data_IF_496700951714
#
_entry.id   IF_496700951714
#
_cell.length_a   1.000
_cell.length_b   1.000
_cell.length_c   1.000
_cell.angle_alpha   90.00
_cell.angle_beta   90.00
_cell.angle_gamma   90.00
#
_symmetry.space_group_name_H-M   'P 1'
#
loop_
_entity.id
_entity.type
_entity.pdbx_description
1 polymer ?
#
# COMPACT_ATOMS: atom_id res chain seq x y z
N UNK A 1 8.94 -2.70 12.04
CA UNK A 1 8.23 -3.71 11.81
C UNK A 1 6.98 -3.30 11.37
N UNK A 2 6.59 -4.20 10.18
CA UNK A 2 5.49 -3.53 8.95
C UNK A 2 4.09 -4.06 9.76
N UNK A 3 3.31 -3.94 9.50
CA UNK A 3 1.98 -3.63 9.76
C UNK A 3 0.82 -3.97 8.90
N UNK A 4 -0.27 -4.96 8.72
CA UNK A 4 -1.08 -4.45 7.71
C UNK A 4 -2.44 -4.23 8.50
N UNK A 5 -3.50 -3.21 7.43
CA UNK A 5 -4.62 -3.16 8.29
C UNK A 5 -5.77 -3.09 7.35
N UNK A 6 -6.47 -4.48 7.23
CA UNK A 6 -7.73 -4.41 6.39
C UNK A 6 -9.23 -3.77 6.43
N UNK A 7 -9.45 -2.84 5.92
CA UNK A 7 -10.79 -2.14 6.51
C UNK A 7 -11.83 -2.82 5.58
N UNK A 8 -12.95 -3.74 5.99
CA UNK A 8 -13.78 -4.06 5.76
C UNK A 8 -15.51 -3.83 6.17
N UNK A 9 -16.32 -3.57 5.39
CA UNK A 9 -17.72 -4.04 5.88
C UNK A 9 -18.33 -5.47 6.71
N UNK A 10 -17.87 -6.34 5.87
CA UNK A 10 -18.76 -7.46 6.67
C UNK A 10 -17.22 -8.81 6.38
N UNK A 11 -17.66 -10.17 6.50
CA UNK A 11 -16.80 -11.43 6.39
C UNK A 11 -17.74 -12.05 4.77
N UNK A 12 -16.44 -12.06 3.82
CA UNK A 12 -17.22 -13.00 2.75
C UNK A 12 -15.96 -13.73 2.04
N UNK A 13 -16.63 -14.26 1.72
CA UNK A 13 -15.37 -15.43 0.88
C UNK A 13 -14.38 -15.17 0.01
N UNK A 14 -14.85 -13.39 -0.51
CA UNK A 14 -13.95 -12.91 -1.43
C UNK A 14 -12.96 -12.38 -0.50
N UNK A 15 -13.24 -11.69 0.95
CA UNK A 15 -12.25 -10.97 1.72
C UNK A 15 -11.14 -12.45 2.53
N UNK A 16 -12.00 -13.67 2.35
CA UNK A 16 -11.18 -15.14 3.01
C UNK A 16 -10.28 -15.14 1.70
N UNK A 17 -10.52 -15.02 0.48
CA UNK A 17 -9.53 -15.07 -0.71
C UNK A 17 -8.34 -14.40 -0.83
N UNK A 18 -8.55 -12.61 -0.58
CA UNK A 18 -7.48 -11.61 -0.03
C UNK A 18 -6.56 -11.85 1.05
N UNK A 19 -7.37 -11.96 1.63
CA UNK A 19 -6.27 -12.37 3.24
C UNK A 19 -5.48 -13.75 3.11
N UNK A 20 -6.24 -14.56 2.03
CA UNK A 20 -5.65 -16.05 1.66
C UNK A 20 -4.12 -15.34 0.78
N UNK A 21 -4.70 -14.63 -0.13
CA UNK A 21 -3.31 -14.16 -1.27
C UNK A 21 -2.11 -13.67 -0.63
N UNK A 22 -2.71 -12.41 0.17
CA UNK A 22 -2.10 -11.52 1.06
C UNK A 22 -0.80 -12.42 2.01
N UNK A 23 -1.25 -13.47 2.79
CA UNK A 23 -0.78 -14.09 3.81
C UNK A 23 0.80 -14.85 2.37
N UNK A 24 0.07 -15.13 1.73
CA UNK A 24 1.21 -16.11 0.47
C UNK A 24 2.20 -15.35 0.43
N UNK A 25 1.74 -14.06 -0.20
CA UNK A 25 2.93 -13.25 -0.70
C UNK A 25 3.70 -12.51 0.83
N UNK A 26 2.78 -12.31 2.08
CA UNK A 26 3.71 -11.97 3.52
C UNK A 26 4.93 -13.27 3.44
N UNK A 27 4.43 -14.34 3.22
CA UNK A 27 5.12 -15.63 3.81
C UNK A 27 6.29 -16.08 2.42
N UNK A 28 5.67 -15.42 1.48
CA UNK A 28 6.93 -15.34 0.35
C UNK A 28 8.34 -14.35 0.47
N UNK A 29 7.60 -12.86 1.22
CA UNK A 29 8.37 -11.83 0.99
C UNK A 29 9.27 -12.12 2.50
N UNK A 30 8.76 -12.91 3.66
CA UNK A 30 9.24 -12.62 4.62
C UNK A 30 10.86 -13.15 4.86
N UNK A 31 11.79 -13.17 4.13
CA UNK A 31 13.18 -13.12 4.15
C UNK A 31 13.66 -11.63 3.70
N UNK A 32 12.86 -11.04 2.77
CA UNK A 32 12.88 -9.47 2.54
C UNK A 32 12.58 -8.51 3.50
N UNK A 33 11.46 -8.89 3.83
CA UNK A 33 10.25 -7.60 4.90
C UNK A 33 10.21 -8.41 6.12
N UNK A 34 10.39 -9.00 6.62
CA UNK A 34 10.47 -9.69 8.31
C UNK A 34 8.71 -10.22 8.51
N UNK A 35 8.85 -10.47 10.30
CA UNK A 35 7.55 -10.42 10.40
C UNK A 35 6.06 -9.85 9.75
N UNK A 36 5.22 -9.64 9.44
CA UNK A 36 4.15 -8.68 9.33
C UNK A 36 2.90 -9.17 10.41
N UNK A 37 1.87 -8.47 10.83
CA UNK A 37 1.29 -8.63 11.57
C UNK A 37 -0.14 -7.80 11.18
N UNK A 38 -0.96 -8.70 11.21
CA UNK A 38 -2.11 -8.32 10.38
C UNK A 38 -3.72 -8.23 11.25
N UNK A 39 -4.13 -6.81 11.06
CA UNK A 39 -5.50 -6.45 11.79
C UNK A 39 -6.44 -6.55 10.92
N UNK A 40 -7.82 -7.78 10.69
CA UNK A 40 -8.85 -7.37 10.19
C UNK A 40 -10.14 -6.05 10.57
N UNK A 41 -10.15 -5.26 10.48
CA UNK A 41 -11.29 -4.24 11.16
C UNK A 41 -12.37 -4.37 10.54
N UNK A 42 -13.76 -4.55 11.18
CA UNK A 42 -14.89 -4.46 10.35
C UNK A 42 -15.57 -3.15 10.81
N UNK A 43 -16.44 -2.84 10.12
CA UNK A 43 -17.64 -1.66 10.36
C UNK A 43 -18.58 -2.10 10.99
N UNK A 44 -19.19 -3.42 10.41
CA UNK A 44 -20.64 -3.62 10.73
C UNK A 44 -21.19 -4.48 12.51
N UNK A 45 -21.66 -4.25 13.01
CA UNK A 45 -21.95 -4.80 14.55
C UNK A 45 -22.88 -5.81 14.72
N UNK A 46 -23.26 -6.11 13.24
CA UNK A 46 -24.24 -7.19 13.50
C UNK A 46 -23.48 -8.35 13.41
N UNK A 47 -22.60 -8.42 13.11
CA UNK A 47 -21.61 -9.78 13.22
C UNK A 47 -21.22 -10.14 14.62
N UNK A 48 -22.67 -11.13 15.70
CA UNK A 48 -22.11 -11.83 16.38
C UNK A 48 -21.10 -12.24 16.64
N UNK A 49 -20.11 -12.29 16.46
CA UNK A 49 -18.53 -12.88 16.85
C UNK A 49 -18.49 -12.45 17.99
N UNK A 50 -18.57 -13.44 19.05
CA UNK A 50 -18.23 -12.83 20.17
C UNK A 50 -16.75 -13.09 19.82
N UNK A 51 -16.51 -11.61 20.66
CA UNK A 51 -15.16 -10.54 20.33
C UNK A 51 -13.98 -11.66 19.96
N UNK A 52 -13.86 -11.35 18.40
CA UNK A 52 -12.68 -12.34 18.01
C UNK A 52 -11.36 -11.74 18.30
N UNK A 53 -11.29 -10.99 19.39
CA UNK A 53 -10.37 -11.02 20.63
C UNK A 53 -9.61 -11.90 21.17
N UNK A 54 -11.09 -12.70 21.42
CA UNK A 54 -10.63 -14.01 22.69
C UNK A 54 -10.06 -15.05 21.76
N UNK A 55 -10.31 -15.31 20.29
CA UNK A 55 -9.60 -16.90 20.05
C UNK A 55 -8.57 -16.34 19.51
N UNK A 56 -7.87 -15.53 19.03
CA UNK A 56 -6.84 -15.13 18.19
C UNK A 56 -5.52 -14.62 19.06
N UNK A 57 -5.66 -14.84 21.01
CA UNK A 57 -4.29 -14.88 21.11
C UNK A 57 -3.43 -16.31 21.79
N UNK A 58 -4.46 -16.97 20.87
CA UNK A 58 -3.82 -18.35 20.95
C UNK A 58 -1.93 -18.56 19.80
N UNK A 59 -1.49 -17.80 20.21
CA UNK A 59 0.30 -17.93 19.74
C UNK A 59 0.80 -18.13 18.53
N UNK A 60 0.03 -18.65 17.73
CA UNK A 60 0.48 -19.01 16.12
C UNK A 60 -0.04 -18.30 15.20
N UNK A 61 -1.17 -17.20 15.60
CA UNK A 61 -1.25 -16.76 13.85
C UNK A 61 -1.04 -15.33 13.32
N UNK A 62 -0.20 -14.76 13.15
CA UNK A 62 -0.11 -13.24 12.52
C UNK A 62 -1.53 -12.58 12.03
N UNK A 63 -2.18 -13.24 12.12
CA UNK A 63 -3.78 -12.37 12.20
C UNK A 63 -4.42 -12.02 13.03
N UNK A 64 -5.06 -11.13 13.26
CA UNK A 64 -6.21 -10.67 14.45
C UNK A 64 -7.57 -9.99 13.77
N UNK A 65 -8.51 -10.32 14.61
CA UNK A 65 -9.57 -9.43 13.99
C UNK A 65 -10.25 -9.02 15.05
N UNK A 66 -10.93 -8.03 14.99
CA UNK A 66 -11.56 -6.92 15.62
C UNK A 66 -12.88 -6.19 15.16
N UNK A 67 -13.43 -5.49 15.70
CA UNK A 67 -14.72 -4.15 15.58
C UNK A 67 -14.29 -2.88 15.58
N UNK A 68 -13.21 -3.05 17.41
CA UNK A 68 -13.01 -2.11 18.04
C UNK A 68 -11.66 -1.31 17.24
N UNK A 69 -11.82 0.29 16.87
CA UNK A 69 -10.95 1.07 16.43
C UNK A 69 -9.50 1.31 17.44
N UNK A 70 -9.89 0.99 18.88
CA UNK A 70 -8.71 1.56 19.68
C UNK A 70 -8.01 0.38 19.58
N UNK A 71 -7.91 -0.87 19.16
CA UNK A 71 -7.04 -1.88 18.82
C UNK A 71 -6.30 -1.68 18.02
N UNK A 72 -6.46 -0.96 16.69
CA UNK A 72 -5.60 -0.35 16.00
C UNK A 72 -4.68 0.26 16.41
N UNK A 73 -5.02 0.73 16.71
CA UNK A 73 -3.88 1.46 17.88
C UNK A 73 -2.81 0.81 18.59
N UNK A 74 -3.14 -0.25 19.53
CA UNK A 74 -2.53 -1.28 19.86
C UNK A 74 -1.73 -2.30 19.18
N UNK A 75 -2.26 -2.37 17.75
CA UNK A 75 -1.56 -2.93 17.34
C UNK A 75 -0.46 -2.84 16.52
N UNK A 76 -0.49 -1.05 15.98
CA UNK A 76 0.40 -0.42 15.05
C UNK A 76 1.65 0.20 16.40
N UNK A 77 1.22 -0.21 17.58
CA UNK A 77 2.70 0.26 18.11
C UNK A 77 4.07 -0.21 18.24
N UNK A 78 4.86 0.41 18.15
CA UNK A 78 6.18 -0.10 17.63
C UNK A 78 6.06 -0.39 16.68
N UNK A 79 4.96 -0.49 15.58
CA UNK A 79 5.17 -0.44 13.83
C UNK A 79 6.44 1.25 13.30
N UNK A 80 7.17 0.81 12.23
CA UNK A 80 7.27 1.85 11.59
C UNK A 80 6.97 2.52 10.31
N UNK A 81 5.84 1.51 9.64
CA UNK A 81 5.19 1.41 8.33
C UNK A 81 4.33 0.85 8.22
N UNK A 82 3.07 1.40 8.22
CA UNK A 82 1.77 0.51 7.89
C UNK A 82 0.71 0.55 6.64
N UNK A 83 0.72 -0.78 6.09
CA UNK A 83 -0.29 -0.64 4.95
C UNK A 83 -1.55 -0.90 5.33
N UNK A 84 -2.29 0.45 4.94
CA UNK A 84 -3.83 0.79 5.08
C UNK A 84 -4.95 -0.03 3.74
N UNK A 85 -4.97 -1.09 4.01
CA UNK A 85 -6.34 -1.36 2.77
C UNK A 85 -7.51 -1.43 3.34
N UNK A 86 -8.44 -0.85 2.18
CA UNK A 86 -9.64 -0.54 2.09
C UNK A 86 -10.36 -0.68 1.19
N UNK A 87 -11.14 -2.01 1.14
CA UNK A 87 -12.44 -1.93 0.54
C UNK A 87 -13.88 -1.68 1.07
N UNK A 88 -13.70 -1.23 2.20
CA UNK A 88 -15.11 -0.40 3.05
C UNK A 88 -15.30 1.00 2.41
N UNK A 89 -16.29 0.49 1.75
CA UNK A 89 -17.21 1.99 0.91
C UNK A 89 -18.30 2.40 2.38
N UNK A 90 -17.70 3.91 2.59
CA UNK A 90 -18.43 4.42 3.24
C UNK A 90 -19.13 5.92 2.76
N UNK A 91 -20.28 5.98 3.16
CA UNK A 91 -20.59 7.41 2.20
C UNK A 91 -20.35 8.38 3.82
N UNK A 92 -19.35 8.19 4.58
CA UNK A 92 -18.82 9.69 5.47
C UNK A 92 -17.59 9.91 5.34
N UNK A 93 -17.77 11.17 4.92
CA UNK A 93 -16.60 11.98 4.34
C UNK A 93 -15.91 11.47 5.92
N UNK A 94 -14.35 11.66 5.75
CA UNK A 94 -13.93 11.26 6.91
C UNK A 94 -13.71 9.99 7.85
N UNK A 95 -14.13 9.19 7.12
CA UNK A 95 -14.11 7.59 7.61
C UNK A 95 -12.66 6.99 8.16
N UNK A 96 -11.98 7.66 7.46
CA UNK A 96 -10.17 7.21 7.11
C UNK A 96 -9.52 7.99 7.90
N UNK A 97 -9.54 9.33 8.72
CA UNK A 97 -9.21 10.21 9.38
C UNK A 97 -8.51 9.58 10.24
N UNK A 98 -9.70 8.75 11.18
CA UNK A 98 -9.12 8.49 12.78
C UNK A 98 -7.92 7.43 12.41
N UNK A 99 -7.59 6.80 11.41
CA UNK A 99 -6.26 5.77 11.00
C UNK A 99 -5.25 7.10 10.71
N UNK A 100 -5.53 7.90 10.03
CA UNK A 100 -4.03 9.00 9.98
C UNK A 100 -3.96 9.69 10.80
N UNK A 101 -4.72 10.12 11.52
CA UNK A 101 -4.74 11.18 13.28
C UNK A 101 -3.83 10.23 14.12
N UNK A 102 -3.89 9.09 14.17
CA UNK A 102 -3.64 8.00 15.49
C UNK A 102 -1.83 7.49 15.12
N UNK A 103 -1.44 7.74 14.19
CA UNK A 103 0.44 7.53 13.92
C UNK A 103 1.00 8.57 14.75
N UNK A 104 1.93 8.06 14.82
CA UNK A 104 2.96 8.59 15.56
C UNK A 104 3.81 9.40 14.30
N UNK A 105 4.45 10.71 14.85
CA UNK A 105 5.23 11.00 13.55
C UNK A 105 6.47 10.15 12.99
N UNK A 106 6.45 8.91 13.80
CA UNK A 106 7.90 8.09 13.13
C UNK A 106 6.90 7.08 12.18
N UNK A 107 5.59 6.77 12.06
CA UNK A 107 4.77 5.84 11.15
C UNK A 107 4.41 6.61 10.00
N UNK A 108 4.50 5.62 9.40
CA UNK A 108 4.16 6.30 7.62
C UNK A 108 3.01 5.10 7.14
N UNK A 109 1.71 5.69 6.83
CA UNK A 109 0.87 4.91 5.95
C UNK A 109 0.86 4.73 4.64
N UNK A 110 0.85 3.84 4.33
CA UNK A 110 0.86 3.59 2.78
C UNK A 110 -0.37 3.22 2.31
N UNK A 111 -1.51 4.40 2.00
CA UNK A 111 -3.15 3.90 1.80
C UNK A 111 -3.40 2.88 0.48
N UNK A 112 -4.07 1.81 0.70
CA UNK A 112 -4.41 1.24 -0.76
C UNK A 112 -6.13 1.01 -0.68
N UNK A 113 -6.54 1.24 -2.07
CA UNK A 113 -8.33 0.45 -1.98
C UNK A 113 -8.50 1.03 -2.97
N UNK A 114 -9.99 0.97 -3.40
CA UNK A 114 -10.61 1.45 -4.51
C UNK A 114 -11.13 3.09 -5.10
N UNK A 115 -10.79 3.23 -6.03
CA UNK A 115 -11.00 4.36 -6.95
C UNK A 115 -11.50 6.13 -6.02
N UNK A 116 -13.04 5.01 -5.22
CA UNK A 116 -14.11 5.72 -3.96
C UNK A 116 -13.45 5.95 -3.14
N UNK A 117 -12.68 4.81 -2.16
CA UNK A 117 -12.15 4.68 -1.10
C UNK A 117 -10.91 5.85 -0.97
N UNK A 118 -10.05 5.60 -2.13
CA UNK A 118 -8.54 6.57 -2.20
C UNK A 118 -9.65 8.39 -2.70
N UNK A 119 -10.43 8.48 -2.93
CA UNK A 119 -11.07 9.78 -3.33
C UNK A 119 -11.43 10.31 -1.53
N UNK A 120 -12.44 9.28 -0.77
CA UNK A 120 -12.56 9.40 0.67
C UNK A 120 -11.26 9.48 1.73
N UNK A 121 -11.09 8.90 1.01
CA UNK A 121 -9.38 9.42 2.17
C UNK A 121 -8.54 10.46 2.11
N UNK A 122 -8.50 11.43 0.79
CA UNK A 122 -7.79 12.26 0.20
C UNK A 122 -8.64 13.11 0.77
N UNK A 123 -10.12 13.09 0.53
CA UNK A 123 -10.77 14.28 1.00
C UNK A 123 -10.79 15.07 2.54
N UNK A 124 -10.27 14.12 2.93
CA UNK A 124 -9.81 14.84 4.66
C UNK A 124 -8.95 15.47 5.20
N UNK A 125 -8.57 16.15 6.28
CA UNK A 125 -7.84 17.21 6.66
C UNK A 125 -6.21 15.93 6.62
N UNK A 126 -6.34 14.84 7.20
CA UNK A 126 -5.20 14.41 7.76
C UNK A 126 -4.88 13.27 6.23
N UNK A 127 -3.66 13.48 5.72
CA UNK A 127 -3.17 12.40 4.73
C UNK A 127 -2.71 11.32 5.12
N UNK A 128 -2.50 10.25 4.18
CA UNK A 128 -1.56 8.98 4.46
C UNK A 128 0.07 9.33 4.02
N UNK A 129 1.10 8.76 4.18
CA UNK A 129 2.15 8.95 4.01
C UNK A 129 2.45 8.73 2.40
N UNK A 130 2.15 7.62 2.02
CA UNK A 130 2.11 7.47 0.62
C UNK A 130 0.60 6.87 0.10
N UNK A 131 0.39 6.40 -1.39
CA UNK A 131 -0.59 6.03 -1.91
C UNK A 131 0.56 5.66 -3.69
N UNK A 132 -0.24 4.03 -3.66
CA UNK A 132 0.21 3.47 -5.04
C UNK A 132 -0.95 3.40 -5.66
N UNK A 133 -0.56 4.05 -6.77
CA UNK A 133 -1.65 3.96 -8.00
C UNK A 133 -1.43 2.97 -9.07
N UNK A 134 -2.26 2.21 -9.47
CA UNK A 134 -2.01 1.82 -11.29
C UNK A 134 -2.54 3.06 -12.06
N UNK A 135 -1.63 3.22 -12.96
CA UNK A 135 -1.59 4.04 -14.53
C UNK A 135 -3.47 4.27 -14.70
N UNK A 136 -3.58 3.00 -14.67
CA UNK A 136 -5.14 2.61 -15.05
C UNK A 136 -6.39 3.03 -14.16
N UNK A 137 -6.11 3.48 -12.86
CA UNK A 137 -7.26 3.95 -11.97
C UNK A 137 -6.91 5.43 -12.40
N UNK A 138 -6.25 6.32 -13.01
CA UNK A 138 -5.86 7.83 -12.78
C UNK A 138 -7.18 8.29 -13.58
N UNK A 139 -7.88 7.93 -14.53
CA UNK A 139 -8.79 8.69 -15.45
C UNK A 139 -10.44 8.48 -14.54
N UNK A 140 -10.30 7.79 -13.76
CA UNK A 140 -11.33 7.76 -12.92
C UNK A 140 -11.40 8.20 -11.67
N UNK A 141 -10.22 8.18 -11.16
CA UNK A 141 -9.43 8.93 -9.83
C UNK A 141 -9.87 11.03 -10.10
N UNK A 142 -8.99 10.88 -11.51
CA UNK A 142 -9.09 12.55 -11.95
C UNK A 142 -10.28 13.31 -12.77
N UNK A 143 -11.05 12.22 -12.96
CA UNK A 143 -12.58 12.52 -13.53
C UNK A 143 -12.12 12.70 -15.04
N UNK A 144 -11.01 12.78 -15.88
CA UNK A 144 -10.83 12.79 -16.93
C UNK A 144 -10.70 11.72 -17.68
N UNK A 145 -11.30 11.74 -18.97
CA UNK A 145 -11.27 11.09 -20.50
C UNK A 145 -9.83 10.08 -20.06
N UNK A 146 -9.90 8.76 -20.39
CA UNK A 146 -8.55 8.27 -20.67
C UNK A 146 -7.85 8.85 -21.79
N UNK A 147 -8.19 9.09 -22.96
CA UNK A 147 -7.92 9.78 -23.96
C UNK A 147 -6.89 11.35 -23.51
N UNK A 148 -7.25 11.72 -22.27
CA UNK A 148 -6.65 13.12 -21.90
C UNK A 148 -5.74 12.67 -21.07
N UNK A 149 -5.83 11.49 -19.63
CA UNK A 149 -4.97 11.48 -18.78
C UNK A 149 -3.40 11.06 -19.67
N UNK A 150 -3.46 10.49 -20.57
CA UNK A 150 -2.72 9.31 -21.47
C UNK A 150 -1.64 10.47 -22.14
N UNK A 151 -2.21 12.12 -22.10
CA UNK A 151 -0.89 13.23 -22.52
C UNK A 151 -1.22 14.23 -21.94
N UNK A 152 -1.51 14.29 -20.42
CA UNK A 152 -0.65 14.72 -19.64
C UNK A 152 0.97 14.09 -19.07
N UNK A 153 1.30 14.98 -18.99
CA UNK A 153 3.04 14.98 -18.33
C UNK A 153 2.80 15.04 -16.92
N UNK A 154 3.60 13.74 -16.28
CA UNK A 154 3.80 13.67 -15.08
C UNK A 154 3.74 14.20 -14.12
N UNK A 155 4.41 15.19 -14.04
CA UNK A 155 4.03 16.64 -13.11
C UNK A 155 2.79 16.86 -13.33
N UNK A 156 1.97 16.89 -14.10
CA UNK A 156 -0.04 17.30 -14.36
C UNK A 156 -0.31 16.82 -13.71
N UNK A 157 -0.18 15.25 -13.65
CA UNK A 157 -0.94 13.94 -12.93
C UNK A 157 -0.29 14.63 -11.39
N UNK A 158 0.86 14.27 -11.35
CA UNK A 158 0.81 13.64 -9.63
C UNK A 158 1.39 15.54 -8.95
N UNK A 159 1.21 16.51 -9.55
CA UNK A 159 0.84 17.59 -8.65
C UNK A 159 -0.88 18.02 -8.70
N UNK A 160 -1.47 17.03 -8.84
CA UNK A 160 -3.17 17.27 -9.08
C UNK A 160 -3.61 17.47 -7.72
N UNK A 161 -4.80 18.74 -7.53
CA UNK A 161 -4.77 19.03 -6.06
C UNK A 161 -5.27 17.87 -5.14
N UNK A 162 -5.99 16.67 -6.05
CA UNK A 162 -6.42 15.71 -5.27
C UNK A 162 -5.04 14.54 -4.37
N UNK A 163 -4.14 15.09 -4.91
CA UNK A 163 -2.76 14.57 -4.18
C UNK A 163 -2.12 15.49 -3.05
N UNK A 164 -2.96 16.70 -2.64
CA UNK A 164 -2.16 18.03 -2.23
C UNK A 164 -1.68 17.20 -0.83
N UNK A 165 -0.63 17.66 -0.35
CA UNK A 165 -0.27 17.61 1.34
C UNK A 165 -0.06 15.88 0.98
N UNK A 166 -0.04 15.80 0.49
CA UNK A 166 -0.08 13.47 0.10
C UNK A 166 1.66 13.04 -0.08
N UNK A 167 2.67 13.23 1.13
CA UNK A 167 4.03 12.94 1.02
C UNK A 167 4.96 12.53 -0.34
N UNK A 168 4.12 11.63 -0.49
CA UNK A 168 4.65 10.20 -1.57
C UNK A 168 2.96 9.67 -2.35
N UNK A 169 3.53 9.75 -3.91
CA UNK A 169 2.53 9.59 -4.55
C UNK A 169 3.55 8.73 -5.81
N UNK A 170 2.93 7.43 -6.05
CA UNK A 170 3.41 6.57 -6.88
C UNK A 170 2.55 6.31 -8.12
N UNK A 171 2.79 6.25 -9.37
CA UNK A 171 1.73 5.67 -10.41
C UNK A 171 2.48 5.11 -11.22
N UNK A 172 2.17 3.83 -11.04
CA UNK A 172 2.60 2.78 -12.44
C UNK A 172 2.13 2.11 -13.06
N UNK A 173 2.65 1.70 -14.27
CA UNK A 173 2.05 0.44 -15.21
C UNK A 173 2.11 -0.91 -15.12
N UNK A 174 1.58 -1.91 -15.19
CA UNK A 174 1.59 -3.45 -15.15
C UNK A 174 2.97 -3.96 -14.87
N UNK A 175 3.67 -3.24 -16.14
CA UNK A 175 4.98 -3.45 -16.36
C UNK A 175 6.26 -3.62 -15.24
N UNK A 176 5.98 -2.30 -14.58
CA UNK A 176 6.64 -1.30 -13.68
C UNK A 176 7.75 0.04 -14.22
N UNK A 177 7.05 0.30 -15.23
CA UNK A 177 7.72 1.64 -15.55
C UNK A 177 6.44 2.56 -14.95
N UNK A 178 7.09 4.08 -14.59
CA UNK A 178 5.78 4.79 -14.00
C UNK A 178 6.88 5.96 -13.54
N UNK A 179 6.11 6.99 -12.74
CA UNK A 179 6.41 8.26 -11.86
C UNK A 179 6.20 8.03 -10.68
N UNK A 180 6.94 8.76 -9.42
CA UNK A 180 7.24 8.90 -8.22
C UNK A 180 7.43 10.49 -8.22
N UNK A 181 6.20 10.87 -6.75
CA UNK A 181 6.04 12.34 -6.73
C UNK A 181 6.88 12.13 -4.84
N UNK A 182 7.84 12.59 -4.47
CA UNK A 182 8.08 12.63 -3.25
C UNK A 182 8.64 13.66 -2.92
N UNK A 183 8.11 13.93 -1.92
CA UNK A 183 8.95 15.34 -1.21
C UNK A 183 8.99 16.61 -2.09
N UNK A 184 8.30 16.68 -2.76
CA UNK A 184 8.51 17.73 -4.29
C UNK A 184 9.36 17.81 -5.14
N UNK A 185 9.82 16.04 -5.21
CA UNK A 185 10.61 15.66 -6.29
C UNK A 185 9.76 14.82 -7.05
N UNK A 186 10.08 15.04 -8.40
CA UNK A 186 9.87 14.00 -9.53
C UNK A 186 10.31 12.95 -10.26
N UNK A 187 10.32 11.82 -9.93
CA UNK A 187 11.28 10.63 -10.29
C UNK A 187 10.52 10.06 -11.59
N UNK A 188 11.25 9.26 -12.61
CA UNK A 188 10.90 7.93 -13.40
C UNK A 188 11.27 6.87 -12.62
N UNK A 189 10.51 6.11 -13.22
CA UNK A 189 11.10 4.72 -12.67
C UNK A 189 11.02 4.29 -13.85
N UNK A 190 11.78 2.84 -14.31
CA UNK A 190 11.92 1.70 -15.50
C UNK A 190 12.33 0.40 -14.84
N UNK A 191 11.74 -0.56 -15.90
CA UNK A 191 12.21 -1.64 -15.51
C UNK A 191 13.09 -2.30 -16.92
N UNK A 192 14.42 -2.71 -16.81
CA UNK A 192 15.16 -2.59 -18.19
C UNK A 192 14.89 -4.86 -17.89
N UNK A 193 15.04 -4.93 -19.56
CA UNK A 193 15.54 -6.32 -19.07
C UNK A 193 14.47 -7.44 -18.75
N UNK A 194 13.87 -7.19 -17.89
CA UNK A 194 12.62 -8.26 -16.93
C UNK A 194 11.63 -8.22 -17.46
N UNK A 195 11.42 -9.56 -18.12
CA UNK A 195 10.25 -9.93 -18.67
C UNK A 195 9.19 -10.08 -17.65
N UNK A 196 8.56 -8.76 -17.36
CA UNK A 196 8.08 -8.48 -16.29
C UNK A 196 6.19 -8.11 -17.51
N UNK A 197 5.62 -9.29 -17.63
CA UNK A 197 4.26 -9.02 -17.92
C UNK A 197 3.05 -8.51 -17.09
N UNK A 198 3.05 -8.57 -16.02
CA UNK A 198 2.58 -7.84 -14.86
C UNK A 198 3.01 -8.19 -13.72
N UNK A 199 3.40 -6.84 -12.49
CA UNK A 199 3.67 -6.87 -11.30
C UNK A 199 2.53 -7.38 -10.13
N UNK A 200 2.92 -7.94 -9.52
CA UNK A 200 2.07 -8.18 -7.85
C UNK A 200 2.04 -6.74 -7.19
N UNK A 201 0.94 -6.37 -7.41
CA UNK A 201 0.88 -5.24 -6.65
C UNK A 201 0.61 -5.34 -5.19
N UNK A 202 0.50 -5.97 -4.62
CA UNK A 202 0.68 -6.18 -2.75
C UNK A 202 1.98 -6.46 -2.75
N UNK A 203 2.61 -6.88 -3.45
CA UNK A 203 4.12 -7.29 -2.95
C UNK A 203 4.83 -5.62 -3.00
N UNK A 204 4.73 -4.69 -4.60
CA UNK A 204 4.98 -3.59 -4.68
C UNK A 204 4.74 -2.88 -3.02
N UNK A 205 3.26 -2.82 -2.45
CA UNK A 205 3.33 -2.55 -1.30
C UNK A 205 4.16 -2.53 -0.19
N UNK A 206 4.25 -4.18 0.06
CA UNK A 206 5.03 -4.54 1.05
C UNK A 206 6.27 -4.41 1.07
N UNK A 207 7.16 -4.08 -0.40
CA UNK A 207 8.61 -3.50 -0.43
C UNK A 207 8.88 -2.17 -0.30
N UNK A 208 7.34 -1.33 -0.73
CA UNK A 208 7.57 -0.04 -0.23
C UNK A 208 7.15 0.18 1.43
N UNK A 209 6.74 -0.71 2.17
CA UNK A 209 6.63 -0.29 3.27
C UNK A 209 7.81 -0.77 4.02
N UNK A 210 8.83 -1.77 3.36
CA UNK A 210 10.06 -2.25 3.88
C UNK A 210 10.91 -0.70 3.60
N UNK A 211 10.63 -0.07 2.58
CA UNK A 211 11.50 0.92 2.05
C UNK A 211 11.09 2.31 3.25
N UNK A 212 10.05 2.95 3.27
CA UNK A 212 9.47 3.38 3.75
C UNK A 212 9.70 3.29 5.60
N UNK A 213 10.12 2.38 6.06
CA UNK A 213 10.46 2.24 7.64
C UNK A 213 11.30 3.17 8.32
N UNK A 214 12.49 3.58 7.24
CA UNK A 214 13.25 4.15 7.36
C UNK A 214 13.17 5.70 6.79
N UNK A 215 13.24 6.57 7.68
CA UNK A 215 13.58 8.18 7.44
C UNK A 215 14.67 8.46 6.79
N UNK A 216 15.55 7.75 6.48
CA UNK A 216 17.07 8.13 6.24
C UNK A 216 17.18 7.70 4.53
N UNK A 217 15.97 6.86 4.08
CA UNK A 217 16.40 5.86 2.59
C UNK A 217 15.68 6.24 1.84
N UNK A 218 16.56 6.45 0.78
CA UNK A 218 16.41 7.34 -0.44
C UNK A 218 15.33 7.09 -1.35
N UNK A 219 14.65 7.96 -2.08
CA UNK A 219 13.36 7.54 -3.07
C UNK A 219 13.55 6.26 -3.73
N UNK A 220 15.02 6.32 -4.54
CA UNK A 220 15.64 5.50 -5.13
C UNK A 220 15.54 4.10 -4.60
N UNK A 221 16.20 4.03 -3.28
CA UNK A 221 16.06 2.44 -2.50
C UNK A 221 14.41 2.62 -2.14
N UNK A 222 13.78 3.33 -1.51
CA UNK A 222 12.33 2.91 -1.44
C UNK A 222 11.33 2.14 -2.64
N UNK A 223 11.54 3.00 -3.42
CA UNK A 223 11.05 2.38 -4.96
C UNK A 223 11.44 1.14 -5.60
N UNK A 224 12.78 0.76 -5.36
CA UNK A 224 13.65 -0.07 -5.72
C UNK A 224 12.91 -1.45 -4.92
N UNK A 225 12.99 -1.61 -3.75
CA UNK A 225 12.11 -2.39 -2.61
C UNK A 225 11.11 -2.88 -2.72
N UNK A 226 10.24 -2.11 -3.31
CA UNK A 226 8.52 -1.77 -3.71
C UNK A 226 8.64 -2.60 -5.08
N UNK A 227 9.42 -2.48 -6.13
CA UNK A 227 9.31 -3.37 -7.22
C UNK A 227 10.14 -4.84 -7.03
N UNK A 228 11.23 -4.94 -6.55
CA UNK A 228 11.95 -6.04 -6.12
C UNK A 228 10.97 -6.91 -5.73
N UNK A 229 10.18 -6.54 -4.61
CA UNK A 229 9.20 -7.43 -3.73
C UNK A 229 8.00 -7.68 -4.58
N UNK A 230 7.57 -6.83 -5.75
CA UNK A 230 6.36 -6.76 -6.55
C UNK A 230 6.65 -7.91 -7.71
N UNK A 231 8.04 -7.90 -8.08
CA UNK A 231 8.50 -9.10 -8.92
C UNK A 231 8.75 -10.39 -8.15
N UNK A 232 9.29 -10.76 -7.59
CA UNK A 232 9.44 -11.58 -6.49
C UNK A 232 8.48 -12.45 -6.20
N UNK A 233 7.24 -11.48 -5.92
CA UNK A 233 5.62 -12.00 -5.28
C UNK A 233 4.76 -12.61 -7.03
N UNK A 234 5.44 -12.72 -8.05
CA UNK A 234 4.60 -13.29 -9.03
C UNK A 234 5.19 -14.40 -8.97
N UNK A 235 3.69 -15.56 -9.35
CA UNK A 235 4.17 -16.83 -8.86
C UNK A 235 5.06 -17.44 -9.51
N UNK A 236 5.47 -18.42 -8.84
CA UNK A 236 6.09 -19.68 -9.71
C UNK A 236 7.87 -19.00 -9.82
N UNK A 237 8.20 -18.29 -9.29
CA UNK A 237 10.01 -18.14 -9.57
C UNK A 237 10.46 -18.56 -8.09
N UNK A 238 11.54 -19.64 -7.85
CA UNK A 238 11.82 -19.97 -6.58
C UNK A 238 12.93 -18.22 -6.97
N UNK A 239 12.02 -16.86 -6.01
CA UNK A 239 13.01 -16.02 -5.43
C UNK A 239 14.09 -15.80 -4.81
N UNK A 240 14.98 -15.96 -5.31
CA UNK A 240 15.99 -15.29 -4.33
C UNK A 240 15.98 -13.91 -4.16
N UNK A 241 15.52 -13.36 -3.45
CA UNK A 241 15.99 -12.14 -3.10
C UNK A 241 17.12 -11.78 -3.31
N UNK A 242 17.82 -11.44 -4.42
CA UNK A 242 18.97 -10.54 -4.67
C UNK A 242 18.74 -9.23 -5.16
N UNK A 243 19.29 -8.55 -4.13
CA UNK A 243 18.98 -6.72 -4.18
C UNK A 243 20.02 -6.30 -5.65
N UNK A 244 21.69 -6.76 -5.81
CA UNK A 244 22.45 -6.90 -6.33
C UNK A 244 21.95 -7.27 -7.92
N UNK A 245 20.85 -8.12 -8.13
CA UNK A 245 20.77 -8.69 -9.26
C UNK A 245 19.54 -7.63 -9.86
N UNK A 246 19.45 -7.05 -9.04
CA UNK A 246 18.23 -5.80 -9.34
C UNK A 246 18.71 -4.27 -9.69
N UNK A 247 19.72 -4.13 -9.40
CA UNK A 247 20.48 -3.26 -9.35
C UNK A 247 20.66 -2.17 -10.80
N UNK A 248 21.24 -3.11 -11.70
CA UNK A 248 20.77 -2.71 -13.09
C UNK A 248 19.29 -2.56 -14.15
N UNK A 249 18.50 -3.57 -13.31
CA UNK A 249 17.46 -3.81 -13.73
C UNK A 249 16.43 -2.70 -13.83
N UNK A 250 16.55 -2.29 -12.26
CA UNK A 250 15.38 -1.35 -11.77
C UNK A 250 16.14 -0.11 -12.09
N UNK A 251 15.54 1.60 -12.26
CA UNK A 251 16.02 2.62 -12.25
C UNK A 251 15.09 3.32 -11.98
N UNK A 252 15.69 4.46 -11.12
CA UNK A 252 14.59 5.08 -10.28
C UNK A 252 15.28 6.79 -10.90
N UNK A 253 15.29 7.68 -11.44
CA UNK A 253 15.30 8.85 -11.82
C UNK A 253 14.69 10.09 -11.11
N UNK A 254 15.40 10.93 -11.03
CA UNK A 254 14.93 12.35 -10.15
C UNK A 254 15.00 13.55 -11.65
N UNK A 255 13.75 13.75 -12.27
CA UNK A 255 13.48 14.30 -13.64
C UNK A 255 12.99 15.80 -13.33
N UNK A 256 12.48 15.94 -12.37
CA UNK A 256 12.00 17.40 -11.61
C UNK A 256 12.49 17.71 -10.12
#
# INVERSE_FOLDING_TARGET
>A
MIVTINLYSEISQELQAKITLEQEIINQLKPAIGEVKTLILFDNKTIHTESLFQQAFSSLSNILYSQDINDYKKVIEGSDSIILFSDLLTNKKNSYQPFFHQVSENQRIIFDGSVETIKIALSGDDKPYAICLKETQLPDLLSLPQTVVSNMLPSEILTDPLFEEVPMVIVYRETGAGYVYHNEELFSLTTNELDVTKLSHEGFLFGLARGISDKENTTEFIVKQGLICAISSIGKQDVVFDEHYFDDKINVIKIA
#
